data_IF_489372380689
#
_entry.id   IF_489372380689
#
_cell.length_a   1.000
_cell.length_b   1.000
_cell.length_c   1.000
_cell.angle_alpha   90.00
_cell.angle_beta   90.00
_cell.angle_gamma   90.00
#
_symmetry.space_group_name_H-M   'P 1'
#
loop_
_entity.id
_entity.type
_entity.pdbx_description
1 polymer ?
#
# COMPACT_ATOMS: atom_id res chain seq x y z
N UNK A 1 17.87 -0.70 -29.33
CA UNK A 1 16.39 -0.31 -29.12
C UNK A 1 17.09 0.31 -27.55
N UNK A 2 17.28 1.84 -27.32
CA UNK A 2 17.60 2.60 -26.13
C UNK A 2 16.52 2.47 -25.51
N UNK A 3 16.41 2.14 -24.22
CA UNK A 3 15.85 1.88 -22.73
C UNK A 3 15.98 3.89 -22.19
N UNK A 4 14.28 4.62 -22.44
CA UNK A 4 14.51 5.22 -21.98
C UNK A 4 14.66 5.37 -20.61
N UNK A 5 15.22 6.10 -19.92
CA UNK A 5 15.75 6.66 -18.71
C UNK A 5 14.59 7.07 -18.04
N UNK A 6 14.29 6.29 -16.89
CA UNK A 6 12.90 6.41 -16.06
C UNK A 6 13.85 7.70 -15.18
N UNK A 7 13.09 8.69 -15.17
CA UNK A 7 13.50 10.03 -14.46
C UNK A 7 12.87 9.37 -12.65
N UNK A 8 14.02 9.22 -11.58
CA UNK A 8 13.88 8.98 -10.39
C UNK A 8 12.72 9.88 -10.13
N UNK A 9 11.33 9.07 -9.31
CA UNK A 9 10.90 9.89 -8.91
C UNK A 9 10.76 10.84 -7.93
N UNK A 10 10.44 12.01 -7.59
CA UNK A 10 11.21 13.09 -6.85
C UNK A 10 10.10 12.96 -5.58
N UNK A 11 10.58 12.51 -4.73
CA UNK A 11 10.07 12.74 -2.66
C UNK A 11 9.16 14.41 -2.48
N UNK A 12 8.71 14.19 -1.72
CA UNK A 12 7.92 15.55 -1.13
C UNK A 12 8.61 15.86 -0.18
N UNK A 13 8.97 17.36 0.05
CA UNK A 13 9.47 17.75 1.06
C UNK A 13 8.36 18.73 2.18
N UNK A 14 8.39 18.69 3.40
CA UNK A 14 7.54 19.61 4.42
C UNK A 14 7.31 21.04 3.87
N UNK A 15 8.51 21.58 2.81
CA UNK A 15 8.01 22.95 2.50
C UNK A 15 7.47 22.90 1.64
N UNK A 16 7.60 21.85 0.43
CA UNK A 16 6.73 21.24 -0.73
C UNK A 16 4.92 21.69 0.35
N UNK A 17 4.72 20.44 0.63
CA UNK A 17 3.74 20.17 1.32
C UNK A 17 3.12 21.42 2.19
N UNK A 18 3.91 22.10 2.50
CA UNK A 18 3.16 23.32 3.22
C UNK A 18 3.01 24.09 2.21
N UNK A 19 3.80 24.68 1.39
CA UNK A 19 3.03 25.83 -0.23
C UNK A 19 1.79 24.64 -0.49
N UNK A 20 1.43 23.52 -0.86
CA UNK A 20 0.14 22.76 -1.16
C UNK A 20 -0.80 23.01 -0.04
N UNK A 21 -0.79 23.38 0.96
CA UNK A 21 -1.28 23.67 2.09
C UNK A 21 -2.02 24.83 2.14
N UNK A 22 -0.78 25.99 1.94
CA UNK A 22 -1.43 27.32 1.71
C UNK A 22 -2.09 27.64 0.69
N UNK A 23 -1.71 27.28 -0.55
CA UNK A 23 -2.79 27.33 -2.32
C UNK A 23 -3.32 26.41 -2.23
N UNK A 24 -3.76 25.31 -1.62
CA UNK A 24 -5.66 24.85 -1.71
C UNK A 24 -6.08 25.48 -0.18
N UNK A 25 -5.79 26.21 0.38
CA UNK A 25 -6.59 26.93 1.48
C UNK A 25 -6.83 28.31 1.33
N UNK A 26 -6.17 29.19 -0.17
CA UNK A 26 -6.32 30.39 -0.48
C UNK A 26 -7.13 29.79 -1.95
N UNK A 27 -7.07 28.81 -2.96
CA UNK A 27 -8.07 28.68 -4.16
C UNK A 27 -8.95 27.62 -3.81
N UNK A 28 -9.52 27.02 -2.78
CA UNK A 28 -10.00 25.53 -2.85
C UNK A 28 -9.63 24.61 -3.70
N UNK A 29 -10.12 23.67 -3.24
CA UNK A 29 -10.07 22.36 -4.08
C UNK A 29 -10.50 22.11 -5.45
N UNK A 30 -10.89 23.12 -6.42
CA UNK A 30 -11.16 23.11 -7.40
C UNK A 30 -10.13 23.44 -8.47
N UNK A 31 -9.34 24.16 -8.40
CA UNK A 31 -7.91 24.75 -8.96
C UNK A 31 -7.02 24.32 -9.42
N UNK A 32 -6.52 22.95 -9.44
CA UNK A 32 -5.21 22.59 -9.35
C UNK A 32 -4.44 23.01 -10.22
N UNK A 33 -4.78 23.88 -11.57
CA UNK A 33 -3.21 24.16 -12.28
C UNK A 33 -3.03 25.62 -11.88
N UNK A 34 -3.91 26.79 -11.01
CA UNK A 34 -3.81 27.80 -10.23
C UNK A 34 -2.79 27.24 -8.75
N UNK A 35 -3.58 26.06 -8.03
CA UNK A 35 -2.63 25.65 -6.91
C UNK A 35 -1.07 25.09 -7.47
N UNK A 36 -0.98 24.44 -8.30
CA UNK A 36 0.14 23.97 -9.02
C UNK A 36 1.94 25.35 -9.50
N UNK A 37 1.08 25.84 -9.64
CA UNK A 37 1.61 27.81 -9.95
C UNK A 37 2.62 28.09 -8.96
N UNK A 38 1.76 27.90 -7.71
CA UNK A 38 2.54 28.03 -6.06
C UNK A 38 3.11 27.02 -5.01
N UNK A 39 3.20 25.47 -6.30
CA UNK A 39 4.39 25.03 -5.43
C UNK A 39 5.01 24.82 -6.85
N UNK A 40 6.57 25.09 -6.61
CA UNK A 40 7.63 25.36 -7.50
C UNK A 40 7.99 23.78 -7.76
N UNK A 41 7.80 23.19 -9.45
CA UNK A 41 8.26 21.78 -9.48
C UNK A 41 7.40 20.99 -9.34
N UNK A 42 6.35 21.32 -9.32
CA UNK A 42 5.19 20.04 -8.77
C UNK A 42 3.69 20.59 -10.19
N UNK A 43 3.47 19.40 -10.80
CA UNK A 43 2.52 19.68 -11.86
C UNK A 43 1.23 19.81 -10.98
N UNK A 44 -0.06 19.98 -11.78
CA UNK A 44 -1.25 19.96 -10.90
C UNK A 44 -2.01 18.69 -10.34
N UNK A 45 -1.47 17.58 -11.22
CA UNK A 45 -1.45 15.88 -11.26
C UNK A 45 -1.36 15.48 -9.62
N UNK A 46 0.41 15.92 -9.82
CA UNK A 46 1.27 15.47 -8.36
C UNK A 46 0.45 16.38 -7.09
N UNK A 47 -0.15 17.64 -7.48
CA UNK A 47 -0.60 18.29 -6.14
C UNK A 47 -1.58 17.78 -5.60
N UNK A 48 -2.90 17.60 -6.93
CA UNK A 48 -4.08 16.88 -7.05
C UNK A 48 -3.64 15.35 -5.57
N UNK A 49 -2.60 14.78 -6.26
CA UNK A 49 -2.71 13.52 -5.58
C UNK A 49 -2.29 13.76 -4.35
N UNK A 50 -1.20 14.44 -3.92
CA UNK A 50 -0.77 14.44 -3.02
C UNK A 50 -1.37 14.85 -1.70
N UNK A 51 -2.46 16.21 -2.19
CA UNK A 51 -3.70 16.56 -1.21
C UNK A 51 -4.30 14.94 -0.90
N UNK A 52 -5.00 14.80 -2.09
CA UNK A 52 -5.78 13.76 -1.86
C UNK A 52 -5.44 12.35 -0.94
N UNK A 53 -4.77 12.32 -1.47
CA UNK A 53 -4.15 10.71 -0.77
C UNK A 53 -3.40 10.79 0.88
N UNK A 54 -2.68 12.23 0.53
CA UNK A 54 -1.91 12.87 1.78
C UNK A 54 -1.65 13.88 2.88
N UNK A 55 -2.36 14.45 2.73
CA UNK A 55 -2.35 15.97 3.35
C UNK A 55 -3.87 16.46 3.35
N UNK A 56 -5.01 16.07 3.11
CA UNK A 56 -6.37 16.06 3.12
C UNK A 56 -6.80 16.27 4.36
N UNK A 57 -7.50 17.03 5.05
CA UNK A 57 -8.11 16.68 6.33
C UNK A 57 -8.93 15.57 6.66
N UNK A 58 -8.55 14.69 7.54
CA UNK A 58 -9.65 13.68 7.64
C UNK A 58 -9.44 12.63 7.53
N UNK A 59 -7.81 12.33 6.25
CA UNK A 59 -7.49 11.64 6.04
C UNK A 59 -7.01 10.85 7.35
N UNK A 60 -7.50 9.59 7.86
CA UNK A 60 -6.99 8.31 8.96
C UNK A 60 -5.59 7.69 8.55
N UNK A 61 -4.66 7.73 9.18
CA UNK A 61 -3.31 6.94 8.69
C UNK A 61 -2.95 5.68 10.11
N UNK A 62 -2.58 4.86 9.83
CA UNK A 62 -2.88 3.59 10.92
C UNK A 62 -3.56 3.20 11.20
N UNK A 63 -3.79 2.62 12.57
CA UNK A 63 -4.50 1.39 12.90
C UNK A 63 -5.55 0.91 12.23
N UNK A 64 -6.41 0.24 12.05
CA UNK A 64 -8.21 -0.04 12.01
C UNK A 64 -8.80 -0.47 13.32
N UNK A 65 -9.65 0.08 13.30
CA UNK A 65 -10.26 -0.19 14.73
C UNK A 65 -11.52 -0.93 14.31
N UNK A 66 -11.97 -1.85 15.10
CA UNK A 66 -13.00 -3.16 15.28
C UNK A 66 -14.01 -2.54 14.34
N UNK A 67 -14.87 -1.32 14.74
CA UNK A 67 -15.89 -0.60 13.68
C UNK A 67 -16.15 -0.36 12.18
N UNK A 68 -14.20 -0.24 11.68
CA UNK A 68 -14.00 0.19 10.64
C UNK A 68 -13.60 -1.23 9.80
N UNK A 69 -13.45 -2.00 10.57
CA UNK A 69 -13.43 -3.63 9.99
C UNK A 69 -14.67 -4.21 9.68
N UNK A 70 -15.74 -3.83 10.90
CA UNK A 70 -17.08 -4.53 10.80
C UNK A 70 -18.00 -3.80 9.36
N UNK A 71 -17.75 -2.89 8.99
CA UNK A 71 -18.26 -1.65 8.25
C UNK A 71 -17.74 -2.26 6.97
N UNK A 72 -16.31 -2.38 6.60
CA UNK A 72 -15.72 -2.72 6.00
C UNK A 72 -16.40 -4.47 5.43
N UNK A 73 -16.53 -5.43 5.86
CA UNK A 73 -17.09 -6.62 6.41
C UNK A 73 -18.21 -6.33 5.64
N UNK A 74 -19.04 -5.83 6.03
CA UNK A 74 -20.15 -5.31 5.82
C UNK A 74 -20.98 -4.86 3.94
N UNK A 75 -20.04 -3.73 3.96
CA UNK A 75 -19.98 -3.35 2.51
C UNK A 75 -19.42 -4.31 1.40
N UNK A 76 -18.65 -5.32 1.60
CA UNK A 76 -17.80 -6.32 1.05
C UNK A 76 -18.72 -7.44 0.92
N UNK A 77 -19.56 -7.78 1.91
CA UNK A 77 -20.94 -8.57 1.62
C UNK A 77 -21.66 -8.52 0.71
N UNK A 78 -22.40 -6.67 1.06
CA UNK A 78 -23.19 -6.45 0.10
C UNK A 78 -22.87 -6.34 -1.92
N UNK A 79 -21.47 -6.93 -2.16
CA UNK A 79 -21.28 -7.58 -3.30
C UNK A 79 -20.47 -6.22 -3.87
N UNK A 80 -19.96 -5.06 -3.04
CA UNK A 80 -19.23 -3.70 -3.56
C UNK A 80 -17.45 -4.02 -3.64
N UNK A 81 -16.79 -4.79 -4.92
CA UNK A 81 -16.07 -4.88 -5.71
C UNK A 81 -15.28 -3.28 -6.00
N UNK A 82 -15.87 -2.30 -6.02
CA UNK A 82 -15.63 -0.60 -6.40
C UNK A 82 -14.78 0.03 -4.83
N UNK A 83 -13.42 -0.06 -4.69
CA UNK A 83 -13.13 0.46 -3.16
C UNK A 83 -13.53 1.65 -3.16
N UNK A 84 -13.30 2.53 -4.87
CA UNK A 84 -13.38 3.61 -4.50
C UNK A 84 -15.01 4.23 -4.02
N UNK A 85 -16.03 3.42 -4.53
CA UNK A 85 -17.54 3.52 -3.63
C UNK A 85 -17.48 3.32 -2.04
N UNK A 86 -16.50 1.99 -2.08
CA UNK A 86 -16.30 1.02 -0.19
C UNK A 86 -15.53 2.90 0.76
N UNK A 87 -14.77 3.06 -0.13
CA UNK A 87 -14.12 4.24 0.53
C UNK A 87 -14.99 5.69 1.00
N UNK A 88 -15.63 5.84 0.49
CA UNK A 88 -17.04 6.61 0.81
C UNK A 88 -17.90 6.98 1.71
N UNK A 89 -17.76 5.51 2.05
CA UNK A 89 -18.52 5.07 3.45
C UNK A 89 -17.87 4.72 4.95
N UNK A 90 -16.63 4.80 4.40
CA UNK A 90 -15.40 4.49 5.61
C UNK A 90 -14.71 5.71 5.94
N UNK A 91 -14.78 6.99 6.99
CA UNK A 91 -14.60 8.11 6.94
C UNK A 91 -12.94 8.17 7.22
N UNK A 92 -12.21 8.83 6.09
CA UNK A 92 -11.33 9.35 6.27
C UNK A 92 -10.11 7.74 6.27
N UNK A 93 -10.99 6.62 5.19
CA UNK A 93 -9.87 5.80 4.62
C UNK A 93 -9.74 6.15 3.15
N UNK A 94 -8.90 5.40 2.59
CA UNK A 94 -8.79 5.82 0.78
C UNK A 94 -9.25 4.19 0.59
N UNK A 95 -9.55 4.49 -0.90
CA UNK A 95 -9.98 3.35 -1.51
C UNK A 95 -8.77 1.88 -1.29
N UNK A 96 -7.51 2.53 -1.31
CA UNK A 96 -6.06 1.92 -1.22
C UNK A 96 -6.15 1.28 0.22
N UNK A 97 -6.51 1.70 0.76
CA UNK A 97 -6.48 1.30 2.27
C UNK A 97 -8.09 0.17 2.95
N UNK A 98 -9.11 0.18 1.90
CA UNK A 98 -9.80 -0.57 2.41
C UNK A 98 -10.23 -2.18 1.81
N UNK A 99 -9.18 -1.62 0.48
CA UNK A 99 -8.98 -2.89 -0.38
C UNK A 99 -7.60 -3.52 0.08
N UNK A 100 -6.33 -2.95 0.73
CA UNK A 100 -5.18 -3.26 1.37
C UNK A 100 -5.78 -4.23 2.73
N UNK A 101 -6.58 -3.48 3.42
CA UNK A 101 -7.49 -3.94 4.79
C UNK A 101 -7.89 -5.23 4.28
N UNK A 102 -9.31 -5.73 3.21
CA UNK A 102 -9.88 -6.35 3.07
C UNK A 102 -8.68 -8.03 2.77
N UNK A 103 -7.84 -7.50 1.69
CA UNK A 103 -7.29 -8.89 0.91
C UNK A 103 -5.53 -9.25 2.04
N UNK A 104 -5.48 -7.99 2.68
CA UNK A 104 -4.10 -8.99 3.70
C UNK A 104 -4.72 -9.45 5.35
N UNK A 105 -6.17 -8.63 5.70
CA UNK A 105 -6.83 -8.81 6.87
C UNK A 105 -8.04 -9.33 7.18
N UNK A 106 -8.79 -9.12 6.38
CA UNK A 106 -10.50 -9.49 6.57
C UNK A 106 -11.25 -10.47 5.74
N UNK A 107 -10.61 -11.00 4.60
CA UNK A 107 -10.73 -11.85 3.44
C UNK A 107 -10.92 -13.20 4.15
N UNK A 108 -12.23 -13.97 4.38
CA UNK A 108 -12.49 -15.07 4.93
C UNK A 108 -11.17 -16.13 4.80
N UNK A 109 -10.97 -16.47 3.51
CA UNK A 109 -9.97 -17.21 2.83
C UNK A 109 -8.01 -17.17 2.84
N UNK A 110 -8.49 -16.13 4.45
CA UNK A 110 -6.90 -15.75 4.60
C UNK A 110 -6.60 -16.82 5.48
N UNK A 111 -5.11 -17.90 5.60
CA UNK A 111 -4.57 -18.46 6.36
C UNK A 111 -4.16 -17.41 7.85
N UNK A 112 -3.98 -17.39 8.71
CA UNK A 112 -3.47 -16.88 10.00
C UNK A 112 -2.41 -17.81 11.12
N UNK A 113 -2.54 -18.85 10.79
CA UNK A 113 -1.63 -19.87 11.23
C UNK A 113 -0.68 -19.61 11.06
N UNK A 114 0.41 -20.80 11.89
CA UNK A 114 1.76 -20.76 11.79
C UNK A 114 2.31 -21.43 10.36
N UNK A 115 3.84 -20.82 9.31
CA UNK A 115 4.24 -21.62 8.11
C UNK A 115 4.52 -22.73 8.56
N UNK A 116 4.23 -23.85 7.84
CA UNK A 116 4.98 -25.37 7.80
C UNK A 116 6.34 -25.14 7.15
N UNK A 117 7.32 -26.29 7.62
CA UNK A 117 8.61 -26.24 6.79
C UNK A 117 8.13 -26.32 5.46
N UNK A 118 7.21 -27.12 4.80
CA UNK A 118 7.17 -26.97 3.08
C UNK A 118 6.66 -25.54 2.90
N UNK A 119 5.60 -25.03 3.53
CA UNK A 119 5.86 -23.56 3.17
C UNK A 119 6.94 -22.90 3.13
N UNK A 120 7.67 -22.57 4.01
CA UNK A 120 9.10 -22.00 4.24
C UNK A 120 10.04 -22.43 3.02
N UNK A 121 9.95 -23.99 3.05
CA UNK A 121 10.94 -24.23 1.41
C UNK A 121 10.16 -23.71 0.52
N UNK A 122 9.04 -23.53 -0.06
CA UNK A 122 8.52 -23.50 -1.41
C UNK A 122 8.52 -21.63 -1.26
N UNK A 123 8.64 -20.79 -0.23
CA UNK A 123 8.84 -19.66 -0.23
C UNK A 123 10.17 -19.43 -0.63
N UNK A 124 11.41 -19.99 0.30
CA UNK A 124 12.59 -19.46 0.02
C UNK A 124 13.29 -20.03 -1.74
N UNK A 125 12.65 -21.50 -2.06
CA UNK A 125 13.03 -21.67 -3.83
C UNK A 125 12.05 -20.74 -4.55
N UNK A 126 10.58 -20.76 -4.56
CA UNK A 126 10.09 -19.42 -5.08
C UNK A 126 10.91 -18.42 -4.93
N UNK A 127 11.21 -17.73 -4.14
CA UNK A 127 12.07 -16.47 -4.42
C UNK A 127 13.36 -16.37 -5.01
N UNK A 128 14.41 -17.52 -4.68
CA UNK A 128 15.55 -17.70 -5.63
C UNK A 128 14.97 -17.66 -6.48
N UNK A 129 14.03 -18.29 -6.86
CA UNK A 129 13.41 -18.54 -8.75
C UNK A 129 12.84 -17.39 -9.53
N UNK A 130 12.22 -16.67 -8.99
CA UNK A 130 11.16 -15.81 -9.35
C UNK A 130 11.80 -14.47 -8.98
N UNK A 131 12.52 -14.03 -7.73
CA UNK A 131 12.90 -12.66 -7.32
C UNK A 131 11.67 -12.52 -6.33
N UNK A 132 11.35 -11.07 -6.55
CA UNK A 132 10.45 -10.59 -5.51
C UNK A 132 9.06 -10.26 -6.15
N UNK A 133 8.81 -11.50 -6.82
CA UNK A 133 7.02 -11.65 -7.49
C UNK A 133 6.45 -11.94 -6.68
N UNK A 134 6.08 -11.18 -5.41
CA UNK A 134 5.02 -11.45 -4.18
C UNK A 134 4.02 -12.69 -4.82
N UNK A 135 3.15 -11.66 -5.52
CA UNK A 135 2.34 -12.06 -5.96
C UNK A 135 2.15 -13.73 -6.66
N UNK A 136 3.11 -14.06 -7.56
CA UNK A 136 3.26 -14.81 -7.96
C UNK A 136 3.50 -16.51 -7.54
N UNK A 137 4.35 -16.31 -6.02
CA UNK A 137 4.93 -17.03 -4.81
C UNK A 137 3.47 -17.31 -3.58
N UNK A 138 2.57 -16.35 -3.49
CA UNK A 138 1.70 -16.26 -2.81
C UNK A 138 0.62 -17.47 -3.40
N UNK A 139 0.32 -17.64 -5.11
CA UNK A 139 -0.33 -18.53 -5.63
C UNK A 139 -0.03 -19.27 -5.61
N UNK A 140 1.11 -19.92 -4.96
CA UNK A 140 1.36 -22.15 -4.49
C UNK A 140 1.46 -21.64 -3.49
N UNK A 141 0.52 -20.68 -2.70
CA UNK A 141 0.53 -21.01 -0.92
C UNK A 141 -0.91 -20.74 -0.34
N UNK A 142 -1.44 -21.75 -0.37
CA UNK A 142 -3.27 -21.02 -0.44
C UNK A 142 -3.57 -20.35 0.87
N UNK A 143 -4.03 -19.38 0.56
CA UNK A 143 -4.66 -18.55 1.80
C UNK A 143 -3.52 -18.29 2.29
N UNK A 144 -1.96 -17.81 1.98
CA UNK A 144 -1.34 -17.14 2.41
C UNK A 144 -1.02 -15.58 1.45
N UNK A 145 -1.24 -14.56 1.58
CA UNK A 145 -1.12 -13.28 1.01
C UNK A 145 0.25 -12.68 0.95
N UNK A 146 0.23 -12.14 -0.65
CA UNK A 146 1.45 -11.67 -0.90
C UNK A 146 2.49 -10.53 0.20
N UNK A 147 1.57 -10.22 1.14
CA UNK A 147 2.18 -9.28 2.29
C UNK A 147 2.63 -10.36 3.06
N UNK A 148 1.79 -11.70 3.34
CA UNK A 148 2.14 -12.36 4.58
C UNK A 148 3.66 -13.14 3.79
N UNK A 149 3.92 -13.76 2.74
CA UNK A 149 4.88 -14.01 2.08
C UNK A 149 6.06 -13.82 2.00
N UNK A 150 6.08 -12.23 1.80
CA UNK A 150 6.99 -11.43 1.69
C UNK A 150 7.37 -11.11 3.16
N UNK A 151 6.93 -11.01 4.31
CA UNK A 151 7.26 -10.69 5.26
C UNK A 151 7.73 -11.86 6.15
N UNK A 152 7.22 -13.26 5.48
CA UNK A 152 7.90 -14.84 6.42
C UNK A 152 9.25 -14.63 6.07
N UNK A 153 9.25 -14.78 4.11
CA UNK A 153 10.51 -14.38 3.82
C UNK A 153 11.72 -13.52 4.22
N UNK A 154 11.00 -12.51 4.53
CA UNK A 154 11.76 -11.39 5.62
C UNK A 154 12.07 -11.74 6.90
N UNK A 155 11.54 -12.27 7.66
CA UNK A 155 12.04 -13.23 8.76
C UNK A 155 12.73 -14.33 8.63
N UNK A 156 12.68 -15.38 7.61
CA UNK A 156 13.42 -16.62 7.46
C UNK A 156 15.25 -15.97 6.80
N UNK A 157 14.92 -15.14 5.83
CA UNK A 157 16.55 -14.28 5.90
C UNK A 157 17.38 -13.80 7.37
N UNK A 158 16.37 -13.22 8.19
CA UNK A 158 16.67 -12.73 9.53
C UNK A 158 17.84 -14.03 10.26
N UNK A 159 16.55 -14.63 10.40
CA UNK A 159 17.43 -16.45 10.75
C UNK A 159 18.85 -16.68 10.49
N UNK A 160 18.50 -16.66 9.19
CA UNK A 160 19.75 -17.27 8.42
C UNK A 160 20.92 -16.42 8.61
N UNK A 161 20.41 -14.81 8.41
CA UNK A 161 21.91 -14.34 9.08
C UNK A 161 22.22 -14.48 10.70
N UNK A 162 21.52 -14.71 11.27
CA UNK A 162 21.70 -14.79 13.25
C UNK A 162 22.58 -16.23 12.90
N UNK A 163 22.53 -17.33 12.84
CA UNK A 163 23.01 -18.30 12.70
C UNK A 163 24.22 -18.09 11.78
N UNK A 164 25.36 -17.99 11.89
CA UNK A 164 26.63 -17.59 11.45
C UNK A 164 26.78 -18.53 10.23
N UNK A 165 26.55 -18.10 8.82
CA UNK A 165 27.51 -18.62 7.25
C UNK A 165 27.41 -17.18 6.53
N UNK A 166 28.74 -16.97 6.76
CA UNK A 166 29.43 -16.16 5.74
C UNK A 166 28.79 -16.41 4.05
N UNK A 167 27.95 -15.82 3.58
CA UNK A 167 27.80 -15.39 1.70
C UNK A 167 28.79 -14.89 1.25
N UNK A 168 29.70 -15.21 0.52
CA UNK A 168 30.77 -14.96 -0.17
C UNK A 168 30.20 -13.80 -1.13
#
# INVERSE_FOLDING_TARGET
MKTKDKAVPKRWTPEEDEKLREAVNRHGERNWKSIAEEVPGRNHTQCLQRWTKVLAPGLVKGHWRPDEDDLLKELVAEGRKNWGQVATRIPGRTSKQCRERWYNHLDPSIVRGEYSAEEDRMILDAQARLGNRWSAIAAMLPGRTEDAVKIRWKSLCRVRKGYGCYVI
#
